data_IF_465058011137
#
_entry.id   IF_465058011137
#
_cell.length_a   1.000
_cell.length_b   1.000
_cell.length_c   1.000
_cell.angle_alpha   90.00
_cell.angle_beta   90.00
_cell.angle_gamma   90.00
#
_symmetry.space_group_name_H-M   'P 1'
#
loop_
_entity.id
_entity.type
_entity.pdbx_description
1 polymer ?
#
# COMPACT_ATOMS: atom_id res chain seq x y z
N UNK A 1 -33.85 -36.88 -9.76
CA UNK A 1 -32.86 -36.44 -8.68
C UNK A 1 -31.96 -36.03 -9.15
N UNK A 2 -31.53 -35.16 -9.24
CA UNK A 2 -29.91 -34.43 -9.41
C UNK A 2 -29.71 -33.23 -8.63
N UNK A 3 -29.03 -33.62 -7.73
CA UNK A 3 -28.09 -32.59 -6.88
C UNK A 3 -27.08 -32.46 -8.02
N UNK A 4 -26.56 -30.95 -8.32
CA UNK A 4 -25.27 -30.91 -8.56
C UNK A 4 -24.73 -30.39 -7.79
N UNK A 5 -23.54 -30.52 -7.37
CA UNK A 5 -22.79 -29.83 -6.00
C UNK A 5 -22.25 -28.31 -6.62
N UNK A 6 -22.18 -27.13 -5.47
CA UNK A 6 -22.68 -25.85 -5.82
C UNK A 6 -20.88 -25.18 -5.93
N UNK A 7 -20.77 -24.11 -6.68
CA UNK A 7 -20.01 -23.52 -7.39
C UNK A 7 -18.95 -22.81 -6.09
N UNK A 8 -19.19 -22.98 -5.04
CA UNK A 8 -19.12 -22.22 -4.29
C UNK A 8 -17.30 -22.54 -3.64
N UNK A 9 -16.54 -23.56 -3.90
CA UNK A 9 -15.64 -23.65 -3.97
C UNK A 9 -14.59 -22.76 -5.22
N UNK A 10 -14.80 -22.69 -6.64
CA UNK A 10 -13.61 -22.15 -7.08
C UNK A 10 -14.20 -20.55 -6.79
N UNK A 11 -15.36 -20.08 -6.55
CA UNK A 11 -15.13 -18.73 -6.38
C UNK A 11 -14.48 -18.47 -5.30
N UNK A 12 -14.17 -18.81 -3.74
CA UNK A 12 -13.24 -19.08 -2.50
C UNK A 12 -12.20 -19.22 -2.93
N UNK A 13 -11.50 -20.10 -3.69
CA UNK A 13 -10.19 -20.26 -4.80
C UNK A 13 -9.63 -18.81 -5.60
N UNK A 14 -10.55 -18.05 -6.12
CA UNK A 14 -10.30 -17.17 -6.81
C UNK A 14 -10.42 -15.89 -6.11
N UNK A 15 -11.26 -16.03 -4.91
CA UNK A 15 -11.19 -14.91 -4.14
C UNK A 15 -10.37 -14.86 -3.02
N UNK A 16 -9.30 -16.57 -3.18
CA UNK A 16 -8.20 -16.32 -1.96
C UNK A 16 -6.89 -15.44 -2.69
N UNK A 17 -6.84 -15.98 -3.99
CA UNK A 17 -5.85 -15.77 -5.10
C UNK A 17 -6.24 -13.74 -5.22
N UNK A 18 -7.15 -13.44 -5.54
CA UNK A 18 -7.20 -11.96 -5.28
C UNK A 18 -6.60 -11.46 -4.28
N UNK A 19 -7.07 -11.78 -3.51
CA UNK A 19 -6.74 -10.97 -2.16
C UNK A 19 -5.58 -10.97 -1.64
N UNK A 20 -4.92 -12.05 -2.01
CA UNK A 20 -3.05 -12.61 -1.65
C UNK A 20 -2.79 -11.33 -3.00
N UNK A 21 -3.25 -11.50 -3.64
CA UNK A 21 -2.31 -10.31 -5.40
C UNK A 21 -2.49 -8.83 -4.61
N UNK A 22 -3.45 -9.04 -3.69
CA UNK A 22 -3.72 -7.34 -3.48
C UNK A 22 -3.00 -7.18 -2.37
N UNK A 23 -2.74 -7.76 -1.45
CA UNK A 23 -2.00 -8.01 -0.42
C UNK A 23 -0.65 -7.88 -0.67
N UNK A 24 -0.26 -8.11 -1.71
CA UNK A 24 1.17 -8.24 -2.05
C UNK A 24 1.57 -6.93 -2.81
N UNK A 25 0.52 -6.43 -3.55
CA UNK A 25 0.63 -4.96 -4.55
C UNK A 25 0.24 -3.90 -3.47
N UNK A 26 -0.53 -3.64 -2.28
CA UNK A 26 -0.41 -3.00 -1.26
C UNK A 26 0.74 -3.27 -0.59
N UNK A 27 1.40 -4.73 0.06
CA UNK A 27 2.55 -4.42 0.75
C UNK A 27 3.71 -4.06 -0.23
N UNK A 28 3.91 -4.11 -1.66
CA UNK A 28 4.87 -3.76 -2.33
C UNK A 28 4.85 -1.99 -2.59
N UNK A 29 3.37 -1.50 -2.61
CA UNK A 29 3.10 0.13 -2.81
C UNK A 29 3.36 0.41 -1.16
N UNK A 30 3.15 0.15 0.04
CA UNK A 30 3.95 0.69 1.23
C UNK A 30 5.86 0.80 1.51
N UNK A 31 6.23 -0.80 1.13
CA UNK A 31 7.35 -1.05 0.87
C UNK A 31 8.07 0.58 -0.49
N UNK A 32 7.24 1.09 -1.19
CA UNK A 32 7.93 1.87 -2.55
C UNK A 32 7.65 3.18 -1.82
N UNK A 33 7.16 3.42 -0.60
CA UNK A 33 7.56 4.54 -0.10
C UNK A 33 9.40 5.21 0.73
N UNK A 34 9.61 4.44 0.63
CA UNK A 34 10.93 4.19 0.94
C UNK A 34 12.18 4.39 0.24
N UNK A 35 12.21 3.86 -1.11
CA UNK A 35 13.00 4.91 -2.23
C UNK A 35 12.58 6.12 -2.70
N UNK A 36 11.09 6.40 -2.79
CA UNK A 36 10.33 7.19 -3.61
C UNK A 36 10.40 8.48 -2.41
N UNK A 37 10.82 8.04 -1.52
CA UNK A 37 10.65 9.16 -0.13
C UNK A 37 11.40 10.76 -0.53
N UNK A 38 12.00 10.76 -1.00
CA UNK A 38 12.86 12.21 -1.68
C UNK A 38 12.23 13.03 -2.95
N UNK A 39 11.66 12.02 -3.70
CA UNK A 39 10.73 12.57 -4.58
C UNK A 39 9.58 13.15 -4.03
N UNK A 40 9.12 12.38 -3.39
CA UNK A 40 7.70 12.54 -2.52
C UNK A 40 7.86 14.25 -2.04
N UNK A 41 8.72 14.00 -0.98
CA UNK A 41 9.01 15.19 -0.54
C UNK A 41 9.34 16.13 -1.30
N UNK A 42 10.12 16.07 -1.87
CA UNK A 42 10.77 17.46 -3.10
C UNK A 42 9.22 17.94 -3.44
N UNK A 43 8.27 17.00 -3.99
CA UNK A 43 6.87 16.90 -4.62
C UNK A 43 6.45 17.80 -3.67
N UNK A 44 6.27 17.54 -2.00
CA UNK A 44 5.56 17.96 -1.15
C UNK A 44 6.18 20.17 -1.32
N UNK A 45 7.68 19.94 -1.34
CA UNK A 45 8.13 21.31 -1.10
C UNK A 45 7.66 22.14 -2.45
N UNK A 46 7.56 21.70 -3.75
CA UNK A 46 8.01 22.28 -4.91
C UNK A 46 6.69 22.65 -5.34
N UNK A 47 6.00 21.26 -4.82
CA UNK A 47 4.05 21.46 -5.99
C UNK A 47 4.35 21.26 -7.50
N UNK A 48 5.60 20.52 -7.52
CA UNK A 48 5.92 20.08 -8.94
C UNK A 48 5.12 18.84 -9.96
N UNK A 49 4.70 17.60 -8.69
CA UNK A 49 4.61 16.60 -8.95
C UNK A 49 3.26 15.97 -8.23
N UNK A 50 2.11 16.62 -8.68
CA UNK A 50 0.64 16.33 -8.07
C UNK A 50 0.34 15.11 -8.47
N UNK A 51 1.16 14.09 -9.34
CA UNK A 51 0.73 12.42 -9.03
C UNK A 51 0.81 11.77 -8.22
N UNK A 52 2.46 11.90 -7.98
CA UNK A 52 3.23 11.36 -6.80
C UNK A 52 2.79 11.44 -5.51
N UNK A 53 1.79 12.86 -5.60
CA UNK A 53 1.51 13.36 -3.82
C UNK A 53 0.08 12.75 -3.88
N UNK A 54 -0.85 12.47 -4.90
CA UNK A 54 -2.04 11.68 -4.85
C UNK A 54 -1.68 10.63 -4.35
N UNK A 55 -0.96 10.05 -5.26
CA UNK A 55 -0.61 8.19 -5.18
C UNK A 55 -0.19 8.06 -3.43
N UNK A 56 0.74 9.05 -2.97
CA UNK A 56 0.65 8.81 -1.19
C UNK A 56 -0.29 8.74 -0.65
N UNK A 57 -1.08 9.88 -0.67
CA UNK A 57 -1.96 10.58 0.28
C UNK A 57 -2.52 9.54 0.94
N UNK A 58 -3.13 8.34 0.58
CA UNK A 58 -3.91 7.20 1.32
C UNK A 58 -3.06 6.51 2.22
N UNK A 59 -1.78 6.52 1.99
CA UNK A 59 -0.84 6.53 3.11
C UNK A 59 -0.23 7.61 3.85
N UNK A 60 -0.19 8.78 4.00
CA UNK A 60 -0.30 9.72 4.70
C UNK A 60 -1.70 9.77 5.33
N UNK A 61 -2.66 9.66 5.17
CA UNK A 61 -4.27 9.43 5.67
C UNK A 61 -4.16 8.46 6.70
N UNK A 62 -3.74 7.11 6.12
CA UNK A 62 -3.38 5.97 7.28
C UNK A 62 -2.59 6.26 8.24
N UNK A 63 -1.37 7.39 8.05
CA UNK A 63 -0.64 7.31 9.53
C UNK A 63 -0.92 8.72 9.90
N UNK A 64 -2.16 9.03 10.14
CA UNK A 64 -2.83 10.58 10.69
C UNK A 64 -3.79 9.48 11.50
N UNK A 65 -4.12 8.46 11.17
CA UNK A 65 -5.29 7.58 11.82
C UNK A 65 -4.77 6.74 12.62
N UNK A 66 -3.28 6.53 12.50
CA UNK A 66 -2.53 5.40 13.65
C UNK A 66 -1.38 6.00 14.08
N UNK A 67 -1.20 6.53 15.25
CA UNK A 67 0.27 6.83 15.71
C UNK A 67 0.65 5.60 15.32
N UNK A 68 0.70 4.54 15.93
CA UNK A 68 1.54 3.05 15.93
C UNK A 68 2.24 2.94 14.37
N UNK A 69 1.10 3.29 13.09
CA UNK A 69 1.83 2.99 11.87
C UNK A 69 2.41 3.96 11.31
N UNK A 70 1.74 5.56 11.74
CA UNK A 70 3.10 6.22 11.99
C UNK A 70 4.52 5.93 12.05
N UNK A 71 4.97 6.01 13.20
CA UNK A 71 5.81 5.59 13.62
C UNK A 71 6.55 4.37 12.84
N UNK A 72 5.99 3.48 12.89
CA UNK A 72 6.33 2.18 11.62
C UNK A 72 6.58 2.68 10.43
N UNK A 73 5.92 3.72 9.50
CA UNK A 73 6.15 4.02 8.62
C UNK A 73 8.05 4.75 8.28
N UNK A 74 7.79 5.71 9.16
CA UNK A 74 8.50 6.94 9.88
C UNK A 74 10.13 6.09 10.24
N UNK A 75 10.24 4.99 10.65
CA UNK A 75 11.29 4.43 11.22
C UNK A 75 11.83 3.58 9.61
N UNK A 76 11.13 2.99 8.89
CA UNK A 76 11.10 2.36 7.77
C UNK A 76 11.97 3.32 6.75
N UNK A 77 11.15 4.82 6.83
CA UNK A 77 11.51 5.65 6.01
C UNK A 77 13.08 6.17 6.47
N UNK A 78 13.12 6.90 7.50
CA UNK A 78 14.43 7.02 8.65
C UNK A 78 15.77 5.66 7.62
N UNK A 79 15.27 4.48 7.91
CA UNK A 79 16.13 3.97 7.41
C UNK A 79 16.97 3.39 5.46
N UNK A 80 15.81 4.32 5.05
CA UNK A 80 15.80 5.14 3.66
C UNK A 80 16.77 5.89 3.62
N UNK A 81 16.11 6.95 4.07
CA UNK A 81 17.16 8.57 4.43
C UNK A 81 18.59 7.97 4.81
N UNK A 82 18.80 7.37 5.91
CA UNK A 82 20.07 7.39 6.37
C UNK A 82 20.89 5.90 6.39
N UNK A 83 20.06 5.28 4.96
CA UNK A 83 21.19 3.75 4.44
C UNK A 83 21.77 4.30 3.26
#
# INVERSE_FOLDING_TARGET
MTTQPRPKSRFKKLLVRLATRVLILLVAYVLSIGPMYWKWEDAMMTGDNDTLLIFYMPLMVASELSETFRTLINGYIELWVYA
#
